data_IF_513826881269
#
_entry.id   IF_513826881269
#
_cell.length_a   1.000
_cell.length_b   1.000
_cell.length_c   1.000
_cell.angle_alpha   90.00
_cell.angle_beta   90.00
_cell.angle_gamma   90.00
#
_symmetry.space_group_name_H-M   'P 1'
#
loop_
_entity.id
_entity.type
_entity.pdbx_description
1 polymer ?
#
# COMPACT_ATOMS: atom_id res chain seq x y z
N UNK A 1 39.29 -17.42 -0.52
CA UNK A 1 38.66 -18.50 -0.23
C UNK A 1 36.94 -18.44 1.10
N UNK A 2 36.07 -17.56 1.01
CA UNK A 2 35.19 -17.50 1.74
C UNK A 2 34.23 -18.68 1.86
N UNK A 3 34.52 -19.19 2.26
CA UNK A 3 33.67 -20.34 2.87
C UNK A 3 32.18 -19.90 3.64
N UNK A 4 31.56 -19.52 2.65
CA UNK A 4 29.78 -18.91 3.21
C UNK A 4 29.53 -19.65 4.63
N UNK A 5 28.79 -18.86 5.72
CA UNK A 5 28.81 -18.94 6.99
C UNK A 5 27.41 -20.12 7.09
N UNK A 6 28.06 -21.42 7.57
CA UNK A 6 27.22 -22.51 7.73
C UNK A 6 26.66 -22.35 8.94
N UNK A 7 25.17 -21.55 9.01
CA UNK A 7 24.86 -21.45 10.07
C UNK A 7 24.52 -22.85 10.89
N UNK A 8 24.48 -23.40 11.18
CA UNK A 8 24.72 -24.38 12.95
C UNK A 8 23.47 -24.70 13.12
N UNK A 9 22.21 -24.90 13.39
CA UNK A 9 21.65 -24.85 14.46
C UNK A 9 22.25 -26.20 15.81
N UNK A 10 22.08 -26.25 16.77
CA UNK A 10 22.47 -26.85 17.65
C UNK A 10 21.61 -28.22 17.47
N UNK A 11 21.55 -28.48 16.57
CA UNK A 11 20.56 -30.33 16.26
C UNK A 11 20.98 -30.52 15.02
N UNK A 12 22.17 -30.98 14.81
CA UNK A 12 22.73 -32.08 13.70
C UNK A 12 21.91 -31.59 12.25
N UNK A 13 21.22 -31.14 11.67
CA UNK A 13 20.44 -31.11 10.33
C UNK A 13 20.76 -29.72 9.55
N UNK A 14 21.51 -29.63 8.57
CA UNK A 14 21.80 -28.80 7.29
C UNK A 14 21.12 -27.84 6.92
N UNK A 15 19.70 -27.38 7.12
CA UNK A 15 18.85 -27.10 6.17
C UNK A 15 19.31 -26.88 4.85
N UNK A 16 20.23 -26.08 4.56
CA UNK A 16 21.11 -25.56 2.83
C UNK A 16 22.28 -25.78 2.62
N UNK A 17 22.41 -26.77 1.80
CA UNK A 17 23.79 -27.24 0.94
C UNK A 17 23.82 -26.64 0.07
N UNK A 18 24.40 -25.34 -0.45
CA UNK A 18 24.75 -24.30 -1.24
C UNK A 18 25.28 -24.72 -2.54
N UNK A 19 24.58 -26.44 -2.67
CA UNK A 19 25.47 -26.93 -4.02
C UNK A 19 24.51 -26.65 -5.27
N UNK A 20 25.44 -26.34 -6.16
CA UNK A 20 24.87 -25.92 -7.54
C UNK A 20 25.21 -26.97 -8.20
N UNK A 21 24.26 -27.02 -9.51
CA UNK A 21 24.47 -28.63 -10.27
C UNK A 21 25.18 -28.22 -11.29
N UNK A 22 26.43 -29.11 -11.54
CA UNK A 22 27.15 -28.79 -12.69
C UNK A 22 26.50 -28.60 -13.92
N UNK A 23 26.92 -28.16 -14.81
CA UNK A 23 26.31 -27.22 -16.27
C UNK A 23 27.81 -27.27 -17.33
N UNK A 24 27.49 -27.91 -18.60
CA UNK A 24 28.57 -28.04 -19.21
C UNK A 24 28.77 -26.46 -20.49
N UNK A 25 27.04 -25.93 -20.00
CA UNK A 25 26.80 -24.96 -20.86
C UNK A 25 26.28 -23.62 -19.76
N UNK A 26 26.31 -22.26 -19.88
CA UNK A 26 25.58 -21.10 -19.40
C UNK A 26 24.16 -21.24 -20.08
N UNK A 27 23.24 -21.11 -19.60
CA UNK A 27 21.68 -21.60 -19.41
C UNK A 27 20.86 -19.93 -19.13
N UNK A 28 20.26 -18.84 -19.73
CA UNK A 28 19.40 -18.11 -18.95
C UNK A 28 18.22 -18.48 -19.15
N UNK A 29 17.26 -18.22 -18.41
CA UNK A 29 16.01 -18.47 -18.07
C UNK A 29 15.25 -17.40 -18.24
N UNK A 30 13.67 -17.42 -18.06
CA UNK A 30 12.90 -16.28 -18.28
C UNK A 30 12.20 -15.91 -17.23
N UNK A 31 12.00 -17.06 -16.02
CA UNK A 31 11.24 -17.18 -15.27
C UNK A 31 12.01 -18.02 -13.87
N UNK A 32 13.36 -18.39 -14.39
CA UNK A 32 13.93 -18.60 -12.81
C UNK A 32 15.70 -17.95 -13.18
N UNK A 33 16.24 -18.26 -12.09
CA UNK A 33 17.59 -17.62 -11.74
C UNK A 33 18.94 -18.59 -13.20
N UNK A 34 19.91 -18.02 -13.41
CA UNK A 34 20.65 -18.28 -14.45
C UNK A 34 21.38 -19.95 -13.85
N UNK A 35 21.65 -20.84 -14.81
CA UNK A 35 22.73 -22.16 -14.62
C UNK A 35 23.91 -21.35 -15.36
N UNK A 36 24.86 -21.64 -14.51
CA UNK A 36 26.08 -20.92 -14.74
C UNK A 36 27.12 -22.05 -15.37
N UNK A 37 27.82 -22.36 -16.33
CA UNK A 37 28.82 -23.24 -16.27
C UNK A 37 29.58 -23.52 -15.60
N UNK A 38 29.77 -24.94 -15.20
CA UNK A 38 30.17 -25.56 -14.03
C UNK A 38 30.53 -27.20 -14.54
N UNK A 39 31.49 -27.35 -15.05
CA UNK A 39 32.01 -28.82 -15.05
C UNK A 39 31.97 -29.58 -14.20
N UNK A 40 31.59 -30.44 -14.26
CA UNK A 40 31.85 -31.38 -12.96
C UNK A 40 33.66 -31.54 -13.60
N UNK A 41 33.64 -32.60 -12.19
CA UNK A 41 35.26 -33.38 -11.95
C UNK A 41 35.59 -34.40 -13.59
N UNK A 42 34.66 -35.18 -13.86
CA UNK A 42 34.71 -35.82 -15.30
C UNK A 42 34.86 -35.15 -16.71
N UNK A 43 34.14 -33.79 -16.59
CA UNK A 43 33.84 -32.61 -17.45
C UNK A 43 35.64 -32.10 -17.33
N UNK A 44 36.51 -32.32 -16.48
CA UNK A 44 37.61 -31.35 -16.33
C UNK A 44 37.22 -29.92 -15.04
N UNK A 45 36.64 -30.36 -14.52
CA UNK A 45 36.01 -29.45 -13.59
C UNK A 45 37.00 -29.44 -12.28
N UNK A 46 37.43 -28.68 -11.54
CA UNK A 46 38.50 -28.63 -10.55
C UNK A 46 37.94 -29.20 -9.45
N UNK A 47 39.03 -29.59 -8.36
CA UNK A 47 38.43 -29.92 -7.24
C UNK A 47 39.62 -29.81 -6.48
N UNK A 48 39.39 -29.13 -4.79
CA UNK A 48 40.23 -28.77 -3.72
C UNK A 48 40.13 -29.57 -2.23
N UNK A 49 41.46 -30.61 -1.96
CA UNK A 49 40.66 -31.05 -1.23
C UNK A 49 41.21 -30.33 0.04
N UNK A 50 40.85 -30.01 1.48
CA UNK A 50 41.04 -28.99 2.63
C UNK A 50 41.43 -29.69 3.62
N UNK A 51 41.94 -30.31 4.49
CA UNK A 51 42.04 -31.10 5.73
C UNK A 51 41.17 -29.67 6.61
N UNK A 52 40.25 -29.74 7.53
CA UNK A 52 39.51 -29.26 8.60
C UNK A 52 39.36 -30.25 9.69
N UNK A 53 40.21 -30.04 10.93
CA UNK A 53 40.35 -30.77 12.14
C UNK A 53 40.82 -32.15 11.56
N UNK A 54 40.01 -33.19 11.98
CA UNK A 54 40.57 -34.44 11.67
C UNK A 54 39.98 -35.19 10.48
N UNK A 55 38.74 -34.35 9.54
CA UNK A 55 38.64 -34.35 8.40
C UNK A 55 39.20 -33.97 7.07
N UNK A 56 38.96 -34.74 6.18
CA UNK A 56 39.03 -34.34 4.84
C UNK A 56 38.17 -33.73 3.70
N UNK A 57 38.04 -32.25 3.63
CA UNK A 57 36.94 -32.43 2.68
C UNK A 57 37.25 -31.72 1.27
N UNK A 58 36.96 -32.26 0.41
CA UNK A 58 36.67 -32.12 -1.34
C UNK A 58 35.43 -31.33 -1.11
N UNK A 59 36.19 -30.35 -1.79
CA UNK A 59 35.61 -29.02 -2.37
C UNK A 59 35.45 -29.14 -4.47
N UNK A 60 34.40 -29.31 -4.76
CA UNK A 60 34.00 -29.52 -6.29
C UNK A 60 33.83 -28.10 -6.49
N UNK A 61 33.30 -27.89 -7.89
CA UNK A 61 32.82 -26.78 -8.74
C UNK A 61 31.20 -26.54 -8.36
N UNK A 62 30.18 -27.49 -8.11
CA UNK A 62 29.22 -27.56 -7.03
C UNK A 62 29.41 -26.34 -6.05
N UNK A 63 30.45 -26.85 -5.16
CA UNK A 63 30.44 -25.55 -3.89
C UNK A 63 31.18 -23.72 -4.35
N UNK A 64 31.26 -23.51 -5.57
CA UNK A 64 32.01 -22.60 -5.99
C UNK A 64 30.54 -21.69 -6.21
N UNK A 65 30.69 -20.53 -5.97
CA UNK A 65 29.83 -19.26 -5.82
C UNK A 65 29.86 -18.02 -7.29
N UNK A 66 29.51 -18.04 -8.07
CA UNK A 66 30.01 -17.38 -9.18
C UNK A 66 30.65 -15.86 -9.06
N UNK A 67 32.01 -15.42 -9.63
CA UNK A 67 31.96 -14.10 -9.08
C UNK A 67 32.57 -13.41 -10.04
N UNK A 68 33.16 -11.92 -10.18
CA UNK A 68 33.71 -11.80 -11.34
C UNK A 68 35.88 -11.17 -10.74
N UNK A 69 36.34 -11.95 -11.96
CA UNK A 69 38.18 -11.84 -10.93
C UNK A 69 38.44 -10.69 -11.16
N UNK A 70 37.49 -9.56 -11.88
CA UNK A 70 38.28 -8.01 -11.76
C UNK A 70 37.72 -7.37 -10.40
N UNK A 71 36.34 -7.55 -9.91
CA UNK A 71 35.67 -6.97 -8.68
C UNK A 71 36.16 -7.92 -7.52
N UNK A 72 36.62 -9.22 -7.91
CA UNK A 72 37.29 -9.79 -6.80
C UNK A 72 38.72 -9.28 -6.31
N UNK A 73 39.33 -9.26 -7.04
CA UNK A 73 40.64 -8.23 -6.89
C UNK A 73 40.49 -6.71 -6.84
N UNK A 74 39.75 -5.55 -7.29
CA UNK A 74 39.66 -4.63 -7.10
C UNK A 74 39.37 -4.65 -5.58
N UNK A 75 38.21 -5.21 -5.10
CA UNK A 75 37.88 -5.25 -3.21
C UNK A 75 38.16 -6.14 -2.27
N UNK A 76 39.66 -6.85 -3.02
CA UNK A 76 39.87 -8.10 -2.19
C UNK A 76 39.08 -8.88 -1.47
N UNK A 77 37.95 -8.71 -1.87
CA UNK A 77 36.55 -9.59 -1.38
C UNK A 77 35.66 -10.68 -2.15
N UNK A 78 35.36 -11.32 -1.88
CA UNK A 78 34.55 -12.36 -2.84
C UNK A 78 32.68 -11.74 -2.61
N UNK A 79 32.40 -11.24 -4.10
CA UNK A 79 31.20 -10.62 -4.45
C UNK A 79 30.52 -11.41 -5.33
N UNK A 80 29.20 -12.21 -4.74
CA UNK A 80 28.01 -12.94 -5.24
C UNK A 80 27.28 -12.06 -6.58
N UNK A 81 27.81 -12.51 -8.07
CA UNK A 81 27.62 -12.52 -8.89
C UNK A 81 26.70 -12.80 -9.42
N UNK A 82 25.22 -12.31 -10.04
CA UNK A 82 24.32 -12.71 -10.50
C UNK A 82 23.43 -12.44 -11.89
N UNK A 83 22.77 -13.06 -12.36
CA UNK A 83 22.34 -12.10 -14.10
C UNK A 83 21.40 -12.20 -13.96
N UNK A 84 21.06 -10.95 -13.64
CA UNK A 84 19.14 -10.69 -13.48
C UNK A 84 18.30 -9.91 -14.17
N UNK A 85 18.80 -9.92 -15.87
CA UNK A 85 17.83 -9.35 -17.31
C UNK A 85 17.18 -10.15 -17.44
N UNK A 86 15.57 -9.80 -17.84
CA UNK A 86 14.38 -10.67 -17.74
C UNK A 86 13.65 -11.03 -16.93
N UNK A 87 14.14 -10.80 -15.83
CA UNK A 87 13.13 -11.43 -14.64
C UNK A 87 12.40 -10.17 -13.55
N UNK A 88 11.38 -9.64 -13.68
CA UNK A 88 11.08 -8.41 -12.98
C UNK A 88 10.89 -8.45 -11.56
N UNK A 89 10.95 -9.94 -10.96
CA UNK A 89 11.16 -10.41 -9.53
C UNK A 89 12.81 -10.16 -9.14
N UNK A 90 13.77 -10.47 -9.95
CA UNK A 90 15.06 -10.27 -9.61
C UNK A 90 15.18 -8.69 -9.37
N UNK A 91 15.06 -8.13 -10.51
CA UNK A 91 15.16 -6.45 -10.83
C UNK A 91 14.09 -5.97 -9.42
N UNK A 92 13.31 -6.59 -9.03
CA UNK A 92 12.23 -6.27 -8.01
C UNK A 92 12.94 -6.50 -6.34
N UNK A 93 13.97 -7.86 -6.45
CA UNK A 93 14.40 -8.03 -5.94
C UNK A 93 15.56 -7.55 -5.24
N UNK A 94 16.33 -6.89 -6.47
CA UNK A 94 17.56 -6.38 -6.33
C UNK A 94 17.52 -4.62 -5.65
N UNK A 95 16.14 -3.87 -6.21
CA UNK A 95 15.77 -2.73 -5.55
C UNK A 95 15.19 -2.81 -4.59
N UNK A 96 14.22 -3.95 -3.97
CA UNK A 96 13.46 -4.09 -2.54
C UNK A 96 15.04 -4.28 -1.55
N UNK A 97 15.83 -4.93 -1.64
CA UNK A 97 16.82 -5.63 -1.04
C UNK A 97 17.68 -4.22 -0.33
N UNK A 98 18.12 -3.18 -1.25
CA UNK A 98 18.80 -2.18 -0.16
C UNK A 98 17.95 -1.19 0.20
N UNK A 99 16.39 -1.16 -0.28
CA UNK A 99 15.67 -0.29 0.61
C UNK A 99 14.77 -0.79 1.50
N UNK A 100 15.02 -2.17 1.59
CA UNK A 100 14.37 -2.62 2.70
C UNK A 100 14.79 -2.36 4.48
N UNK A 101 14.19 -1.42 4.45
CA UNK A 101 14.12 -0.84 5.95
C UNK A 101 14.84 -1.58 6.61
N UNK A 102 15.18 -0.98 7.67
CA UNK A 102 15.72 -1.37 9.05
C UNK A 102 15.01 -2.27 9.77
N UNK A 103 15.46 -3.59 9.72
CA UNK A 103 14.61 -4.37 10.12
C UNK A 103 14.47 -4.14 12.37
N UNK A 104 12.97 -4.06 12.83
CA UNK A 104 13.51 -3.63 14.47
C UNK A 104 13.77 -5.10 14.88
N UNK A 105 14.47 -4.80 16.06
CA UNK A 105 15.06 -6.48 17.07
C UNK A 105 14.33 -5.48 18.17
N UNK A 106 13.50 -6.77 18.92
CA UNK A 106 13.44 -6.65 20.07
C UNK A 106 14.35 -6.86 20.82
N UNK A 107 14.96 -6.33 22.26
CA UNK A 107 15.80 -6.03 22.95
C UNK A 107 15.16 -6.64 24.58
N UNK A 108 15.80 -7.40 24.88
CA UNK A 108 15.80 -7.84 26.06
C UNK A 108 16.79 -7.92 26.83
N UNK A 109 16.86 -6.95 27.56
CA UNK A 109 17.50 -6.40 28.95
C UNK A 109 17.61 -7.72 30.07
N UNK A 110 18.68 -8.54 30.25
CA UNK A 110 18.75 -9.10 31.89
C UNK A 110 19.71 -8.09 32.19
N UNK A 111 18.96 -8.10 33.80
CA UNK A 111 19.83 -7.45 34.79
C UNK A 111 19.84 -8.53 35.95
N UNK A 112 21.23 -8.91 36.44
CA UNK A 112 21.68 -9.70 37.58
C UNK A 112 20.85 -10.66 37.15
N UNK A 113 20.38 -11.80 36.19
CA UNK A 113 19.98 -12.66 35.34
C UNK A 113 18.23 -12.76 36.23
N UNK A 114 17.54 -11.66 36.78
CA UNK A 114 16.55 -11.64 36.89
C UNK A 114 15.41 -11.00 35.68
N UNK A 115 14.38 -11.79 35.07
CA UNK A 115 13.93 -11.36 34.26
C UNK A 115 12.34 -10.30 34.91
N UNK A 116 12.74 -8.92 34.85
CA UNK A 116 11.66 -8.08 35.96
C UNK A 116 10.57 -7.92 34.86
N UNK A 117 9.42 -8.81 34.51
CA UNK A 117 8.72 -8.82 33.55
C UNK A 117 8.12 -7.05 33.60
N UNK A 118 8.31 -6.38 32.91
CA UNK A 118 7.41 -5.16 32.48
C UNK A 118 7.18 -5.51 31.43
N UNK A 119 6.08 -6.05 30.17
CA UNK A 119 6.03 -6.42 29.29
C UNK A 119 6.00 -5.24 28.12
N UNK A 120 5.42 -3.81 28.15
CA UNK A 120 5.63 -2.27 27.70
C UNK A 120 7.15 -2.08 28.23
N UNK A 121 7.65 -2.33 28.60
CA UNK A 121 8.99 -1.76 28.92
C UNK A 121 10.15 -2.55 28.02
N UNK A 122 10.19 -4.10 28.15
CA UNK A 122 10.76 -5.18 27.61
C UNK A 122 10.85 -4.90 26.10
N UNK A 123 9.77 -4.49 25.52
CA UNK A 123 10.01 -4.60 24.06
C UNK A 123 10.60 -3.19 23.63
N UNK A 124 11.30 -2.88 23.72
CA UNK A 124 12.38 -1.54 23.24
C UNK A 124 12.15 -2.20 21.98
N UNK A 125 11.68 -1.62 20.47
CA UNK A 125 11.71 -1.74 19.36
C UNK A 125 13.12 -1.08 18.60
N UNK A 126 13.90 -1.99 18.68
CA UNK A 126 15.25 -0.60 18.67
C UNK A 126 15.49 -0.76 17.04
N UNK A 127 16.11 0.01 16.28
CA UNK A 127 16.19 0.25 15.05
C UNK A 127 17.31 -0.56 14.79
N UNK A 128 17.37 -1.68 13.95
CA UNK A 128 18.59 -2.02 13.58
C UNK A 128 19.14 -2.02 12.27
N UNK A 129 20.73 -1.63 12.10
CA UNK A 129 21.51 -1.51 11.45
C UNK A 129 22.64 -2.75 11.17
N UNK A 130 22.31 -3.04 9.88
CA UNK A 130 23.37 -3.92 9.60
C UNK A 130 25.04 -3.69 9.77
N UNK A 131 25.61 -4.20 9.64
CA UNK A 131 26.93 -3.85 9.87
C UNK A 131 28.19 -3.06 8.20
N UNK A 132 26.91 -3.28 7.63
CA UNK A 132 27.40 -2.61 6.41
C UNK A 132 26.97 -0.90 6.73
N UNK A 133 25.72 -0.73 6.78
CA UNK A 133 25.09 -0.08 7.22
C UNK A 133 25.97 1.27 8.42
N UNK A 134 26.10 0.66 9.52
CA UNK A 134 27.15 1.23 10.74
C UNK A 134 28.19 1.73 10.08
N UNK A 135 29.47 1.03 9.22
CA UNK A 135 30.31 1.40 8.91
C UNK A 135 30.22 2.30 7.72
N UNK A 136 29.44 2.40 6.81
CA UNK A 136 29.01 3.35 5.90
C UNK A 136 28.51 4.65 6.88
N UNK A 137 28.05 5.21 8.18
CA UNK A 137 28.08 5.81 8.90
C UNK A 137 28.78 6.33 9.39
N UNK A 138 29.96 5.57 10.59
CA UNK A 138 30.92 5.80 10.82
C UNK A 138 31.82 6.39 10.20
N UNK A 139 32.35 6.19 9.51
CA UNK A 139 32.64 6.55 7.91
C UNK A 139 32.28 7.72 7.22
N UNK A 140 31.21 8.26 7.52
CA UNK A 140 30.49 9.03 6.93
C UNK A 140 29.81 9.21 5.02
N UNK A 141 29.93 7.95 5.13
CA UNK A 141 29.91 7.84 3.29
C UNK A 141 28.44 7.76 3.20
N UNK A 142 28.05 8.63 2.14
CA UNK A 142 26.73 9.15 1.70
C UNK A 142 25.86 7.68 1.38
N UNK A 143 25.05 7.25 1.91
CA UNK A 143 24.35 5.86 1.91
C UNK A 143 23.46 5.94 0.86
N UNK A 144 22.67 7.43 0.84
CA UNK A 144 21.72 7.05 0.07
C UNK A 144 21.54 8.86 -0.64
N UNK A 145 21.05 9.29 -1.80
CA UNK A 145 21.06 10.39 -2.34
C UNK A 145 19.20 10.45 -2.73
N UNK A 146 18.88 11.00 -1.80
CA UNK A 146 17.23 11.49 -2.75
C UNK A 146 17.55 13.08 -3.36
N UNK A 147 16.62 12.38 -4.97
CA UNK A 147 16.85 13.54 -5.28
C UNK A 147 15.74 14.79 -5.37
N UNK A 148 14.82 14.07 -4.78
CA UNK A 148 13.70 15.09 -4.29
C UNK A 148 13.19 15.00 -2.91
N UNK A 149 12.45 15.97 -2.02
CA UNK A 149 11.71 16.50 -1.07
C UNK A 149 10.23 15.66 -1.05
N UNK A 150 9.82 14.65 -0.55
CA UNK A 150 8.38 13.89 -0.48
C UNK A 150 8.00 14.92 0.79
N UNK A 151 6.81 15.55 0.06
CA UNK A 151 5.70 16.33 1.03
C UNK A 151 4.42 15.05 1.08
N UNK A 152 4.22 14.70 2.22
CA UNK A 152 3.04 13.83 2.51
C UNK A 152 2.02 14.70 2.21
N UNK A 153 0.49 14.33 1.74
CA UNK A 153 -0.07 15.21 1.89
C UNK A 153 -1.70 14.26 2.21
N UNK A 154 -2.41 14.60 2.94
CA UNK A 154 -3.43 13.43 3.04
C UNK A 154 -4.67 13.71 2.43
N UNK A 155 -5.48 12.88 2.04
CA UNK A 155 -7.40 13.50 1.68
C UNK A 155 -8.16 13.37 3.15
N UNK A 156 -9.29 14.01 3.12
CA UNK A 156 -10.48 13.86 3.73
C UNK A 156 -11.65 14.44 3.41
N UNK A 157 -12.96 14.35 4.10
CA UNK A 157 -13.97 14.57 2.89
C UNK A 157 -13.72 16.08 3.58
N UNK A 158 -14.87 17.46 2.82
CA UNK A 158 -15.08 18.54 3.85
C UNK A 158 -15.50 18.43 5.21
N UNK A 159 -14.76 19.16 5.95
CA UNK A 159 -15.32 19.60 7.35
C UNK A 159 -14.65 18.18 8.40
N UNK A 160 -14.12 17.22 7.59
CA UNK A 160 -13.74 15.95 8.26
C UNK A 160 -12.55 15.76 8.76
N UNK A 161 -11.83 16.25 8.64
CA UNK A 161 -10.26 16.48 8.77
C UNK A 161 -9.60 15.95 10.06
N UNK A 162 -8.63 15.12 10.17
CA UNK A 162 -8.03 14.99 11.63
C UNK A 162 -7.37 15.75 12.28
N UNK A 163 -7.73 15.90 13.19
CA UNK A 163 -7.20 16.93 14.33
C UNK A 163 -6.59 16.49 15.34
N UNK A 164 -4.86 16.56 15.65
CA UNK A 164 -4.23 15.96 16.23
C UNK A 164 -3.62 16.65 17.57
N UNK A 165 -3.79 16.30 18.86
CA UNK A 165 -4.10 17.00 20.35
C UNK A 165 -2.86 16.61 20.97
N UNK A 166 -2.77 17.28 22.07
CA UNK A 166 -1.85 16.38 23.26
C UNK A 166 -3.15 16.96 24.40
N UNK A 167 -2.62 15.77 25.57
CA UNK A 167 -3.26 16.54 26.83
C UNK A 167 -3.49 17.91 27.23
N UNK A 168 -2.01 18.38 27.03
CA UNK A 168 -1.53 19.89 27.35
C UNK A 168 -2.48 20.64 26.88
N UNK A 169 -2.78 20.94 25.56
CA UNK A 169 -3.65 21.90 24.09
C UNK A 169 -5.35 21.47 24.24
N UNK A 170 -5.37 20.11 24.18
CA UNK A 170 -6.75 19.61 23.97
C UNK A 170 -7.73 20.90 24.12
N UNK A 171 -7.66 21.34 25.68
CA UNK A 171 -8.41 22.08 26.12
C UNK A 171 -9.07 23.47 24.94
N UNK A 172 -7.47 24.34 24.65
CA UNK A 172 -7.73 25.17 23.84
C UNK A 172 -8.22 24.93 22.36
N UNK A 173 -7.84 23.72 21.65
CA UNK A 173 -8.29 23.36 20.25
C UNK A 173 -9.45 23.74 20.74
N UNK A 174 -10.15 22.49 21.68
CA UNK A 174 -12.10 22.05 21.80
C UNK A 174 -12.45 23.75 21.75
N UNK A 175 -12.03 24.29 22.81
CA UNK A 175 -12.62 25.96 22.64
C UNK A 175 -12.55 26.36 21.48
N UNK A 176 -11.66 26.03 20.26
CA UNK A 176 -11.46 26.81 19.34
C UNK A 176 -12.04 26.28 18.11
N UNK A 177 -12.42 24.75 18.68
CA UNK A 177 -13.27 24.40 17.56
C UNK A 177 -14.68 24.76 17.83
N UNK A 178 -15.01 24.87 19.20
CA UNK A 178 -16.23 25.19 19.67
C UNK A 178 -16.72 26.81 19.16
N UNK A 179 -15.53 27.53 18.71
CA UNK A 179 -15.90 29.14 18.55
C UNK A 179 -15.89 29.17 17.12
N UNK A 180 -15.75 27.73 16.11
CA UNK A 180 -15.70 27.83 14.83
C UNK A 180 -14.45 27.61 14.09
N UNK A 181 -13.52 27.80 14.61
CA UNK A 181 -11.97 28.11 14.22
C UNK A 181 -11.11 26.44 14.10
N UNK A 182 -11.60 26.05 12.97
CA UNK A 182 -11.10 24.44 12.83
C UNK A 182 -10.01 24.72 11.39
N UNK A 183 -8.32 24.04 12.22
CA UNK A 183 -7.19 23.91 12.01
C UNK A 183 -7.29 23.57 10.91
N UNK A 184 -6.70 24.51 9.60
CA UNK A 184 -6.69 24.27 8.33
C UNK A 184 -5.07 23.00 8.02
N UNK A 185 -6.04 21.69 7.27
CA UNK A 185 -4.96 20.76 7.16
C UNK A 185 -4.01 21.32 5.42
N UNK A 186 -3.67 20.46 5.01
CA UNK A 186 -2.99 20.65 3.58
C UNK A 186 -3.88 20.32 2.32
N UNK A 187 -5.05 19.99 2.96
CA UNK A 187 -5.97 19.64 1.61
C UNK A 187 -6.87 21.23 1.50
N UNK A 188 -7.51 21.32 3.17
CA UNK A 188 -8.22 22.73 3.52
C UNK A 188 -7.82 23.79 3.07
N UNK A 189 -5.92 24.13 3.05
CA UNK A 189 -5.26 25.00 2.63
C UNK A 189 -5.33 25.23 1.59
N UNK A 190 -5.20 24.35 0.57
CA UNK A 190 -5.36 24.16 -0.66
C UNK A 190 -6.43 24.65 -1.74
N UNK A 191 -7.51 24.24 -0.89
CA UNK A 191 -9.07 24.90 -1.36
C UNK A 191 -9.09 26.15 -1.51
N UNK A 192 -8.76 26.82 0.12
CA UNK A 192 -8.69 28.35 0.36
C UNK A 192 -7.71 28.96 -0.71
N UNK A 193 -6.74 28.01 -1.21
CA UNK A 193 -5.52 28.71 -2.36
C UNK A 193 -6.54 28.96 -3.64
N UNK A 194 -7.22 28.12 -3.89
CA UNK A 194 -7.72 28.08 -4.95
C UNK A 194 -8.57 29.03 -5.08
N UNK A 195 -9.01 29.44 -4.39
CA UNK A 195 -9.97 30.04 -4.58
C UNK A 195 -9.49 31.97 -4.44
N UNK A 196 -8.01 32.06 -3.59
CA UNK A 196 -7.76 33.26 -3.45
C UNK A 196 -6.35 33.47 -4.38
N UNK A 197 -5.67 32.32 -5.26
CA UNK A 197 -5.14 32.57 -6.29
C UNK A 197 -4.96 31.75 -7.44
N UNK A 198 -5.67 32.34 -8.68
CA UNK A 198 -6.08 31.99 -10.07
C UNK A 198 -5.07 30.74 -10.31
N UNK A 199 -3.65 30.76 -10.16
CA UNK A 199 -2.33 30.20 -10.14
C UNK A 199 -2.22 28.86 -9.53
N UNK A 200 -2.94 28.80 -8.57
CA UNK A 200 -3.10 27.73 -7.47
C UNK A 200 -4.24 26.70 -8.19
N UNK A 201 -5.45 27.44 -8.77
CA UNK A 201 -6.53 26.93 -9.25
C UNK A 201 -6.05 25.29 -10.59
N UNK A 202 -4.97 26.08 -10.93
CA UNK A 202 -4.68 25.36 -11.92
C UNK A 202 -3.31 24.28 -11.89
N UNK A 203 -3.24 23.71 -10.80
CA UNK A 203 -2.19 22.92 -10.50
C UNK A 203 -3.13 22.09 -9.27
N UNK A 204 -2.61 20.67 -9.94
CA UNK A 204 -2.90 19.42 -9.26
C UNK A 204 -2.71 19.50 -7.62
N UNK A 205 -3.42 19.13 -6.91
CA UNK A 205 -3.08 18.90 -5.73
C UNK A 205 -1.74 18.62 -5.11
N UNK A 206 -1.33 17.15 -6.17
CA UNK A 206 -0.22 16.35 -6.09
C UNK A 206 1.41 17.41 -5.96
N UNK A 207 0.77 18.12 -6.87
CA UNK A 207 1.75 19.37 -7.86
C UNK A 207 2.37 20.50 -6.94
N UNK A 208 1.39 21.01 -6.12
CA UNK A 208 1.27 22.22 -5.13
C UNK A 208 2.33 22.37 -4.41
N UNK A 209 3.14 21.12 -3.86
CA UNK A 209 4.55 21.43 -3.30
C UNK A 209 5.79 22.29 -3.96
N UNK A 210 5.62 21.74 -5.30
CA UNK A 210 6.31 21.75 -6.44
C UNK A 210 7.01 23.65 -6.72
N UNK A 211 5.17 24.38 -6.41
CA UNK A 211 5.07 25.81 -6.45
C UNK A 211 4.97 26.43 -5.02
N UNK A 212 4.41 25.93 -4.03
CA UNK A 212 3.79 26.08 -2.76
C UNK A 212 5.18 25.61 -1.81
N UNK A 213 5.51 26.54 -0.56
CA UNK A 213 5.65 25.64 0.40
C UNK A 213 4.42 26.17 1.40
N UNK A 214 4.31 24.96 2.27
CA UNK A 214 3.10 24.63 3.25
C UNK A 214 3.98 25.25 4.54
N UNK A 215 3.46 26.57 5.20
CA UNK A 215 3.93 26.77 6.68
C UNK A 215 3.02 26.60 7.69
N UNK A 216 3.25 25.58 8.73
CA UNK A 216 2.89 24.89 9.33
C UNK A 216 2.37 25.28 10.71
N UNK A 217 3.11 26.74 11.00
CA UNK A 217 2.18 27.83 11.62
C UNK A 217 1.08 28.24 11.34
N UNK A 218 1.31 29.01 10.70
CA UNK A 218 0.15 30.02 9.72
C UNK A 218 -1.04 28.74 8.87
N UNK A 219 -0.31 27.76 8.79
CA UNK A 219 -1.78 26.48 8.04
C UNK A 219 -1.69 27.07 6.36
N UNK A 220 -0.84 27.86 5.90
CA UNK A 220 -1.08 28.48 4.76
C UNK A 220 -0.16 28.11 3.70
N UNK A 221 -0.56 27.42 2.86
CA UNK A 221 0.30 27.26 1.24
C UNK A 221 0.68 29.17 0.87
N UNK A 222 2.35 29.24 0.89
CA UNK A 222 3.24 30.54 0.46
C UNK A 222 3.61 29.86 -0.83
N UNK A 223 3.62 30.88 -1.78
CA UNK A 223 4.65 30.93 -2.87
C UNK A 223 5.31 30.58 -2.78
N UNK A 224 6.53 29.77 -3.52
CA UNK A 224 7.76 29.84 -3.62
C UNK A 224 8.55 31.00 -4.61
N UNK A 225 9.24 31.39 -3.65
CA UNK A 225 10.50 32.12 -4.64
C UNK A 225 11.40 31.38 -4.98
N UNK A 226 11.13 30.90 -6.66
CA UNK A 226 12.34 30.39 -6.92
C UNK A 226 12.90 31.22 -8.25
N UNK A 227 13.78 31.93 -7.10
CA UNK A 227 15.15 32.86 -8.13
C UNK A 227 16.15 31.86 -8.59
N UNK A 228 17.05 32.61 -9.44
CA UNK A 228 18.18 32.15 -9.62
C UNK A 228 18.93 31.49 -8.22
N UNK A 229 19.56 32.36 -7.04
CA UNK A 229 19.91 31.72 -6.16
C UNK A 229 19.41 30.38 -5.84
N UNK A 230 18.17 29.88 -6.07
CA UNK A 230 17.33 28.73 -5.55
C UNK A 230 17.50 27.59 -6.47
N UNK A 231 18.47 27.26 -7.49
CA UNK A 231 18.90 26.47 -7.78
C UNK A 231 19.58 25.26 -7.20
N UNK A 232 19.96 25.37 -6.50
CA UNK A 232 20.72 24.27 -5.77
C UNK A 232 19.94 23.74 -4.51
N UNK A 233 18.30 24.39 -4.43
CA UNK A 233 17.35 23.41 -3.82
C UNK A 233 16.88 22.14 -3.67
N UNK A 234 16.80 20.87 -3.11
CA UNK A 234 16.55 20.06 -3.82
C UNK A 234 14.89 20.01 -4.38
N UNK A 235 14.44 19.52 -5.39
CA UNK A 235 13.16 19.87 -5.82
C UNK A 235 11.86 19.27 -5.11
N UNK A 236 10.63 19.44 -4.93
CA UNK A 236 10.26 19.19 -4.05
C UNK A 236 8.34 17.87 -4.56
N UNK A 237 8.11 16.69 -4.47
CA UNK A 237 7.28 16.53 -4.96
C UNK A 237 5.96 15.75 -3.87
N UNK A 238 4.76 16.41 -4.58
CA UNK A 238 3.64 15.93 -2.94
C UNK A 238 3.53 14.23 -3.40
N UNK A 239 3.30 13.13 -2.05
CA UNK A 239 2.86 12.56 -2.61
C UNK A 239 1.41 12.19 -1.37
N UNK A 240 0.31 12.10 -2.31
CA UNK A 240 -0.97 11.15 -1.44
C UNK A 240 -0.97 10.47 -1.40
N UNK A 241 -1.17 10.19 0.02
CA UNK A 241 -1.60 8.63 0.83
C UNK A 241 -3.13 8.12 0.38
N UNK A 242 -3.09 6.51 -0.10
CA UNK A 242 -3.56 5.85 -0.95
C UNK A 242 -4.72 6.06 0.07
N UNK A 243 -6.09 6.30 -0.73
CA UNK A 243 -7.13 6.02 0.54
C UNK A 243 -8.17 4.45 -0.08
N UNK A 244 -8.67 3.82 0.46
CA UNK A 244 -9.30 2.66 0.52
C UNK A 244 -10.74 3.12 -0.30
N UNK A 245 -10.72 2.30 -1.36
CA UNK A 245 -12.19 2.13 -2.24
C UNK A 245 -13.00 1.62 -1.39
N UNK A 246 -13.18 1.66 0.05
CA UNK A 246 -14.10 1.15 1.13
C UNK A 246 -14.96 2.04 1.49
N UNK A 247 -13.81 3.08 1.44
CA UNK A 247 -14.71 4.66 1.61
C UNK A 247 -15.37 5.33 0.08
N UNK A 248 -16.14 4.83 -0.53
CA UNK A 248 -16.53 5.26 -1.68
C UNK A 248 -16.74 6.82 -2.00
N UNK A 249 -16.88 7.47 -1.13
CA UNK A 249 -17.12 8.99 -1.30
C UNK A 249 -15.65 10.08 -1.08
N UNK A 250 -14.61 9.09 -0.35
CA UNK A 250 -13.44 9.65 0.46
C UNK A 250 -12.30 9.45 -0.86
N UNK A 251 -12.67 8.12 -1.61
CA UNK A 251 -12.02 7.72 -2.39
C UNK A 251 -11.83 8.38 -3.89
N UNK A 252 -13.90 8.76 -4.07
CA UNK A 252 -13.68 9.45 -5.14
C UNK A 252 -12.93 10.98 -5.12
N UNK A 253 -12.77 11.44 -3.87
CA UNK A 253 -12.02 13.26 -4.00
C UNK A 253 -10.92 12.48 -4.20
N UNK A 254 -10.42 11.36 -3.76
CA UNK A 254 -8.89 11.28 -3.89
C UNK A 254 -8.61 10.82 -5.23
N UNK A 255 -9.27 10.50 -6.04
CA UNK A 255 -9.22 10.19 -7.64
C UNK A 255 -9.43 11.66 -8.20
N UNK A 256 -10.70 12.19 -8.17
CA UNK A 256 -10.89 13.50 -7.99
C UNK A 256 -9.82 14.53 -8.59
N UNK A 257 -9.08 14.00 -6.88
CA UNK A 257 -7.98 15.50 -7.17
C UNK A 257 -6.55 14.95 -7.36
N UNK A 258 -6.26 14.06 -8.35
CA UNK A 258 -5.48 13.26 -8.99
C UNK A 258 -5.89 14.25 -10.23
N UNK A 259 -7.16 14.05 -10.92
CA UNK A 259 -7.20 14.13 -12.16
C UNK A 259 -7.34 15.98 -12.20
N UNK A 260 -8.21 16.16 -11.56
CA UNK A 260 -8.41 17.84 -11.47
C UNK A 260 -8.06 18.61 -10.25
N UNK A 261 -7.66 20.07 -10.94
CA UNK A 261 -7.06 20.65 -9.73
C UNK A 261 -8.70 21.56 -9.35
N UNK A 262 -8.68 22.17 -8.51
CA UNK A 262 -9.62 23.16 -7.75
C UNK A 262 -10.53 22.94 -6.17
N UNK A 263 -11.69 23.93 -6.44
CA UNK A 263 -11.93 23.23 -4.87
C UNK A 263 -13.09 22.53 -4.77
N UNK A 264 -13.94 21.73 -3.44
CA UNK A 264 -14.65 20.64 -3.93
C UNK A 264 -16.10 21.16 -5.05
N UNK A 265 -16.22 22.40 -4.84
CA UNK A 265 -17.39 22.93 -5.71
C UNK A 265 -16.81 22.65 -7.19
N UNK A 266 -15.72 23.07 -7.76
CA UNK A 266 -15.01 22.58 -8.88
C UNK A 266 -15.14 21.39 -9.10
N UNK A 267 -14.71 20.43 -8.30
CA UNK A 267 -14.81 19.05 -8.43
C UNK A 267 -16.17 18.03 -8.60
N UNK A 268 -16.84 19.00 -8.04
CA UNK A 268 -18.79 18.09 -7.94
C UNK A 268 -19.15 18.95 -9.27
N UNK A 269 -18.10 20.34 -9.66
CA UNK A 269 -19.25 20.78 -10.77
C UNK A 269 -18.44 19.73 -12.08
N UNK A 270 -19.70 19.32 -13.08
CA UNK A 270 -19.42 18.13 -14.65
C UNK A 270 -20.28 18.49 -15.40
N UNK A 271 -19.48 19.12 -16.50
CA UNK A 271 -20.39 19.58 -17.71
C UNK A 271 -21.35 20.82 -17.40
N UNK A 272 -21.34 21.96 -15.79
CA UNK A 272 -22.41 22.25 -15.60
C UNK A 272 -23.16 22.29 -14.66
N UNK A 273 -23.35 20.73 -14.84
CA UNK A 273 -24.00 20.51 -13.36
C UNK A 273 -23.35 20.40 -12.17
N UNK A 274 -24.28 20.40 -10.93
CA UNK A 274 -23.19 20.52 -9.64
C UNK A 274 -23.31 18.93 -9.29
N UNK A 275 -23.16 17.78 -8.89
CA UNK A 275 -23.40 16.70 -8.26
C UNK A 275 -23.87 17.00 -6.52
N UNK A 276 -24.29 15.79 -6.27
CA UNK A 276 -24.42 15.81 -4.66
C UNK A 276 -23.19 15.16 -4.09
N UNK A 277 -23.25 14.51 -4.69
CA UNK A 277 -21.37 13.89 -4.30
C UNK A 277 -20.12 13.63 -5.10
N UNK A 278 -19.11 13.89 -4.39
CA UNK A 278 -17.91 13.06 -5.34
C UNK A 278 -17.95 11.98 -6.26
N UNK A 279 -18.21 10.68 -5.31
CA UNK A 279 -18.57 9.59 -5.92
C UNK A 279 -19.58 9.93 -7.71
N UNK A 280 -20.82 10.64 -7.22
CA UNK A 280 -21.21 10.83 -8.72
C UNK A 280 -20.24 11.31 -9.86
N UNK A 281 -19.73 12.29 -9.09
CA UNK A 281 -19.10 13.39 -10.45
C UNK A 281 -17.98 12.61 -10.64
N UNK A 282 -17.71 11.38 -9.89
CA UNK A 282 -16.31 10.41 -10.64
C UNK A 282 -16.62 9.72 -11.60
N UNK A 283 -17.86 9.14 -11.27
CA UNK A 283 -18.84 8.47 -12.21
C UNK A 283 -19.27 9.25 -13.41
N UNK A 284 -19.60 10.43 -13.39
CA UNK A 284 -20.28 11.55 -15.07
C UNK A 284 -18.38 11.79 -15.29
N UNK A 285 -17.73 12.08 -15.02
CA UNK A 285 -16.19 12.15 -15.60
C UNK A 285 -15.57 10.35 -16.18
N UNK A 286 -16.15 9.86 -15.80
CA UNK A 286 -15.70 8.51 -16.33
C UNK A 286 -14.16 7.72 -15.57
N UNK A 287 -14.03 8.46 -14.14
CA UNK A 287 -13.28 8.21 -13.22
C UNK A 287 -13.38 6.44 -12.92
N UNK A 288 -14.06 6.34 -12.51
CA UNK A 288 -14.73 4.83 -12.20
C UNK A 288 -15.27 3.80 -13.60
N UNK A 289 -14.76 2.41 -13.28
CA UNK A 289 -15.26 1.90 -13.85
C UNK A 289 -16.81 1.17 -13.65
N UNK A 290 -17.55 1.46 -14.77
CA UNK A 290 -19.04 1.11 -14.30
C UNK A 290 -19.32 -0.48 -13.65
N UNK A 291 -20.24 -0.05 -13.15
CA UNK A 291 -21.01 -1.53 -12.57
C UNK A 291 -21.37 -2.96 -13.56
N UNK A 292 -20.79 -2.72 -14.64
CA UNK A 292 -21.12 -3.62 -15.72
C UNK A 292 -20.81 -5.02 -15.49
N UNK A 293 -19.54 -5.72 -14.74
CA UNK A 293 -19.45 -6.41 -14.32
C UNK A 293 -20.35 -6.95 -13.30
N UNK A 294 -20.20 -6.63 -11.91
CA UNK A 294 -21.54 -6.32 -11.01
C UNK A 294 -23.07 -7.12 -11.43
N UNK A 295 -23.64 -5.89 -12.67
CA UNK A 295 -24.71 -6.21 -13.74
C UNK A 295 -24.41 -7.57 -14.50
N UNK A 296 -23.67 -7.70 -14.72
CA UNK A 296 -23.91 -9.43 -15.57
C UNK A 296 -23.69 -9.92 -14.97
N UNK A 297 -22.87 -10.20 -13.60
CA UNK A 297 -22.55 -11.35 -12.78
C UNK A 297 -23.92 -11.45 -11.72
N UNK A 298 -24.66 -10.26 -11.54
CA UNK A 298 -26.23 -10.60 -11.24
C UNK A 298 -27.01 -10.99 -11.93
N UNK A 299 -27.34 -10.69 -13.41
CA UNK A 299 -28.11 -11.04 -14.69
C UNK A 299 -28.08 -12.62 -14.77
N UNK A 300 -26.43 -13.06 -14.57
CA UNK A 300 -26.60 -14.54 -14.73
C UNK A 300 -27.00 -15.53 -13.52
N UNK A 301 -26.48 -14.57 -12.67
CA UNK A 301 -26.81 -15.22 -10.97
C UNK A 301 -28.59 -15.70 -11.06
N UNK A 302 -29.42 -14.65 -11.68
CA UNK A 302 -30.76 -14.02 -11.39
C UNK A 302 -31.06 -14.96 -12.15
N UNK A 303 -30.82 -16.19 -13.30
CA UNK A 303 -31.06 -16.92 -14.26
C UNK A 303 -30.82 -18.87 -13.20
N UNK A 304 -29.88 -18.43 -12.56
CA UNK A 304 -29.36 -19.88 -12.53
C UNK A 304 -29.66 -20.03 -10.66
N UNK A 305 -29.55 -18.88 -9.90
CA UNK A 305 -29.47 -19.24 -8.03
C UNK A 305 -31.23 -18.51 -7.80
N UNK A 306 -31.45 -19.37 -6.69
CA UNK A 306 -32.42 -19.28 -5.99
C UNK A 306 -32.30 -18.16 -4.41
N UNK A 307 -33.58 -17.03 -4.18
CA UNK A 307 -33.38 -16.07 -3.41
C UNK A 307 -32.46 -15.87 -2.97
N UNK A 308 -32.19 -17.08 -1.79
CA UNK A 308 -31.08 -17.06 -0.72
C UNK A 308 -29.48 -16.95 -1.55
N UNK A 309 -29.34 -17.24 -2.22
CA UNK A 309 -28.19 -17.20 -3.22
C UNK A 309 -27.81 -16.26 -3.55
N UNK A 310 -29.30 -15.12 -4.54
CA UNK A 310 -28.92 -13.83 -5.06
C UNK A 310 -28.44 -12.80 -3.97
N UNK A 311 -29.30 -13.07 -2.77
CA UNK A 311 -28.81 -12.32 -1.54
C UNK A 311 -27.19 -12.47 -0.92
N UNK A 312 -27.15 -13.27 -1.41
CA UNK A 312 -25.29 -14.04 -0.58
C UNK A 312 -24.51 -13.59 -2.09
N UNK A 313 -24.70 -13.19 -2.92
CA UNK A 313 -24.08 -13.08 -3.97
C UNK A 313 -24.09 -11.38 -4.17
N UNK A 314 -25.19 -11.02 -3.49
CA UNK A 314 -24.99 -9.26 -3.95
C UNK A 314 -24.63 -8.93 -2.34
N UNK A 315 -24.32 -9.59 -1.07
CA UNK A 315 -23.77 -9.26 -0.31
C UNK A 315 -22.43 -9.15 -0.12
N UNK A 316 -21.96 -10.49 -1.12
CA UNK A 316 -20.29 -10.40 -1.74
C UNK A 316 -19.67 -9.16 -2.26
N UNK A 317 -20.94 -9.13 -2.94
CA UNK A 317 -20.06 -8.31 -4.13
C UNK A 317 -20.14 -7.20 -3.57
N UNK A 318 -21.24 -6.54 -2.79
CA UNK A 318 -21.22 -5.11 -1.86
C UNK A 318 -19.84 -5.40 -1.02
N UNK A 319 -19.09 -6.61 -0.40
CA UNK A 319 -18.50 -6.63 0.69
C UNK A 319 -16.78 -6.53 0.01
N UNK A 320 -16.80 -7.27 -1.26
CA UNK A 320 -15.20 -7.76 -1.85
C UNK A 320 -15.34 -7.31 -3.13
N UNK A 321 -16.37 -6.50 -4.03
CA UNK A 321 -16.22 -5.80 -4.96
C UNK A 321 -15.72 -4.86 -5.76
N UNK A 322 -15.78 -3.72 -4.16
CA UNK A 322 -15.10 -2.50 -4.12
C UNK A 322 -13.64 -2.66 -4.65
N UNK A 323 -12.90 -1.91 -6.12
CA UNK A 323 -11.61 -2.45 -6.42
C UNK A 323 -11.25 -0.87 -6.20
N UNK A 324 -10.01 -0.39 -6.73
CA UNK A 324 -9.30 0.71 -6.81
C UNK A 324 -9.99 1.37 -8.11
N UNK A 325 -10.23 0.69 -9.22
CA UNK A 325 -11.34 1.33 -9.94
C UNK A 325 -12.62 1.22 -10.28
N UNK A 326 -13.62 0.33 -9.30
CA UNK A 326 -14.50 -0.06 -9.58
C UNK A 326 -15.13 0.59 -8.14
N UNK A 327 -16.04 1.36 -7.92
CA UNK A 327 -16.66 1.60 -6.84
C UNK A 327 -17.92 1.33 -6.61
N UNK A 328 -18.84 0.63 -5.83
CA UNK A 328 -20.38 -0.05 -6.45
C UNK A 328 -21.23 0.78 -5.90
N UNK A 329 -22.33 0.52 -6.99
CA UNK A 329 -23.66 1.25 -6.64
C UNK A 329 -24.84 0.48 -5.84
N UNK A 330 -24.16 0.62 -5.40
CA UNK A 330 -25.46 -0.93 -4.26
C UNK A 330 -26.90 -1.05 -4.69
N UNK A 331 -27.47 0.82 -3.95
CA UNK A 331 -28.48 1.33 -4.75
C UNK A 331 -29.10 1.08 -6.11
N UNK A 332 -28.23 1.21 -7.08
CA UNK A 332 -28.27 1.13 -8.44
C UNK A 332 -28.57 -0.91 -8.29
N UNK A 333 -27.56 -1.32 -7.98
CA UNK A 333 -28.07 -2.55 -8.26
C UNK A 333 -29.10 -3.13 -7.69
N UNK A 334 -29.13 -2.76 -6.22
CA UNK A 334 -30.55 -3.27 -5.96
C UNK A 334 -31.72 -3.07 -6.40
N UNK A 335 -31.88 -1.87 -7.03
CA UNK A 335 -32.90 -1.45 -7.70
C UNK A 335 -33.08 -2.21 -8.71
N UNK A 336 -32.11 -2.48 -9.45
CA UNK A 336 -32.62 -3.55 -10.56
C UNK A 336 -32.74 -5.00 -10.33
N UNK A 337 -32.39 -5.71 -9.21
CA UNK A 337 -32.49 -7.00 -8.87
C UNK A 337 -32.96 -6.90 -7.63
N UNK A 338 -34.11 -6.09 -7.01
CA UNK A 338 -34.67 -6.64 -5.81
C UNK A 338 -35.59 -7.84 -5.85
N UNK A 339 -36.68 -8.37 -7.27
CA UNK A 339 -37.44 -9.00 -7.21
C UNK A 339 -36.31 -10.40 -7.60
N UNK A 340 -35.51 -10.73 -7.88
CA UNK A 340 -34.42 -11.99 -7.66
C UNK A 340 -34.31 -12.39 -6.07
N UNK A 341 -34.39 -11.14 -4.94
CA UNK A 341 -33.89 -11.69 -3.86
C UNK A 341 -35.11 -12.02 -2.97
N UNK A 342 -36.34 -12.04 -3.33
CA UNK A 342 -37.29 -13.20 -2.88
C UNK A 342 -38.14 -14.12 -3.51
N UNK A 343 -39.01 -15.14 -2.60
CA UNK A 343 -40.02 -15.70 -3.67
C UNK A 343 -41.10 -14.88 -4.50
N UNK A 344 -41.19 -14.87 -5.61
CA UNK A 344 -41.79 -14.47 -6.72
C UNK A 344 -43.71 -14.81 -6.57
N UNK A 345 -43.67 -16.26 -5.78
CA UNK A 345 -44.75 -16.63 -5.78
C UNK A 345 -45.79 -16.23 -4.29
N UNK A 346 -46.16 -14.41 -3.96
CA UNK A 346 -46.80 -14.11 -2.97
C UNK A 346 -47.80 -13.21 -3.69
N UNK A 347 -48.53 -12.82 -2.50
CA UNK A 347 -49.51 -11.57 -3.37
C UNK A 347 -48.73 -10.09 -3.37
N UNK A 348 -49.24 -9.21 -3.41
CA UNK A 348 -49.15 -7.64 -3.89
C UNK A 348 -48.77 -7.35 -2.45
N UNK A 349 -49.81 -7.66 -1.94
CA UNK A 349 -49.68 -7.61 -0.23
C UNK A 349 -48.13 -8.19 0.52
N UNK A 350 -47.70 -9.10 0.47
CA UNK A 350 -46.93 -9.96 0.95
C UNK A 350 -45.56 -9.49 0.32
N UNK A 351 -45.33 -8.52 -0.70
CA UNK A 351 -44.49 -8.22 -1.93
C UNK A 351 -43.62 -7.32 -0.94
N UNK A 352 -44.03 -6.76 -0.13
CA UNK A 352 -43.25 -5.28 0.49
C UNK A 352 -42.47 -5.78 1.76
N UNK A 353 -43.45 -6.89 3.00
CA UNK A 353 -42.90 -7.85 3.06
C UNK A 353 -41.66 -8.88 3.37
N UNK A 354 -41.78 -8.80 1.93
CA UNK A 354 -40.70 -10.01 1.10
C UNK A 354 -39.34 -9.42 0.73
N UNK A 355 -39.85 -8.43 0.32
CA UNK A 355 -38.80 -7.41 0.18
C UNK A 355 -38.30 -6.90 1.33
N UNK A 356 -38.88 -6.33 2.94
CA UNK A 356 -38.15 -5.82 3.57
C UNK A 356 -37.54 -7.36 4.26
N UNK A 357 -38.01 -8.40 4.31
CA UNK A 357 -37.47 -9.72 5.10
C UNK A 357 -35.72 -9.73 4.37
N UNK A 358 -35.80 -9.23 3.09
CA UNK A 358 -34.60 -9.44 1.76
C UNK A 358 -33.33 -8.51 2.45
N UNK A 359 -33.87 -7.21 2.47
CA UNK A 359 -33.32 -6.66 3.53
C UNK A 359 -32.16 -7.18 4.62
N UNK A 360 -33.36 -7.51 5.48
CA UNK A 360 -32.60 -7.39 6.81
C UNK A 360 -31.94 -8.74 6.55
N UNK A 361 -32.47 -9.53 5.69
CA UNK A 361 -31.08 -11.07 6.08
C UNK A 361 -30.00 -10.17 4.99
N UNK A 362 -29.77 -9.44 4.40
CA UNK A 362 -28.21 -8.89 3.50
C UNK A 362 -28.12 -8.19 4.41
N UNK A 363 -28.58 -7.26 5.30
CA UNK A 363 -27.63 -6.18 6.75
C UNK A 363 -27.04 -7.06 7.12
N UNK A 364 -27.52 -8.68 7.81
CA UNK A 364 -27.38 -9.54 8.90
C UNK A 364 -25.91 -10.49 7.75
N UNK A 365 -25.54 -10.35 6.92
CA UNK A 365 -24.54 -10.50 6.11
C UNK A 365 -23.56 -9.85 5.75
N UNK A 366 -24.34 -8.36 5.66
CA UNK A 366 -23.04 -7.03 5.94
C UNK A 366 -22.24 -7.09 7.21
N UNK A 367 -23.22 -7.12 8.22
CA UNK A 367 -22.58 -6.94 9.65
C UNK A 367 -21.95 -8.19 10.21
N UNK A 368 -21.87 -9.12 9.52
CA UNK A 368 -21.06 -10.14 9.63
C UNK A 368 -19.75 -9.98 9.61
N UNK A 369 -19.74 -8.75 8.13
CA UNK A 369 -18.33 -8.47 7.43
C UNK A 369 -18.00 -7.27 8.08
N UNK A 370 -18.75 -6.45 9.41
CA UNK A 370 -18.48 -5.28 9.73
C UNK A 370 -18.86 -4.36 8.78
N UNK A 371 -19.67 -4.59 7.58
CA UNK A 371 -20.77 -3.34 7.27
C UNK A 371 -22.04 -3.32 7.23
N UNK A 372 -22.53 -2.11 6.80
CA UNK A 372 -23.92 -1.73 7.25
C UNK A 372 -24.48 -1.64 5.71
N UNK A 373 -26.08 -1.32 5.78
CA UNK A 373 -26.56 -1.22 4.81
C UNK A 373 -26.73 0.51 3.89
N UNK A 374 -26.59 1.38 5.07
CA UNK A 374 -26.66 2.65 4.95
C UNK A 374 -24.81 3.29 4.38
N UNK A 375 -23.67 2.40 3.84
CA UNK A 375 -22.78 2.69 3.57
C UNK A 375 -22.88 2.10 2.21
N UNK A 376 -24.14 1.49 1.56
CA UNK A 376 -23.90 1.35 -0.07
C UNK A 376 -25.40 2.39 -0.23
N UNK A 377 -25.89 3.23 0.50
CA UNK A 377 -27.25 3.77 0.38
C UNK A 377 -28.25 3.09 0.28
N UNK A 378 -28.31 1.64 1.10
CA UNK A 378 -29.86 1.06 0.97
C UNK A 378 -30.85 1.31 1.95
N UNK A 379 -31.94 1.16 1.56
CA UNK A 379 -32.95 0.72 2.91
C UNK A 379 -32.72 0.04 3.77
N UNK A 380 -33.31 1.01 5.11
CA UNK A 380 -33.14 0.03 6.32
C UNK A 380 -34.42 -0.71 6.41
N UNK A 381 -34.46 -2.11 6.65
CA UNK A 381 -35.81 -2.37 6.43
C UNK A 381 -36.61 -2.10 8.20
N UNK A 382 -37.55 -2.30 8.10
CA UNK A 382 -38.36 -1.58 9.08
C UNK A 382 -38.66 -2.43 10.37
N UNK A 383 -38.31 -3.41 10.46
CA UNK A 383 -37.56 -4.58 11.84
C UNK A 383 -35.87 -4.77 11.76
N UNK A 384 -35.15 -3.52 11.41
CA UNK A 384 -33.57 -3.10 12.15
C UNK A 384 -33.83 -3.82 13.34
N UNK A 385 -32.96 -5.28 13.19
CA UNK A 385 -32.89 -5.84 15.04
C UNK A 385 -31.62 -4.87 15.57
N UNK A 386 -32.60 -3.89 16.54
CA UNK A 386 -31.63 -3.05 17.49
C UNK A 386 -30.85 -4.20 18.41
#
# INVERSE_FOLDING_TARGET
MTVGNIVRKLMGNVKRTFRKPYSNITILHANKPAVYYRPSPDDGGETLKIKRGRAWITYDNTKVVPYNPLILVMFECHHNLEFAYGQTDNLKYALKYPFKGSSFSYVRSEVNGLITVDEPLHYARMIYRSPTEAYSRIMSFKYAFLSHIVIPLSIHLPDNQKIYFTSKNASKIISAINAGKIPDSRLSAYWKLCISDSAAKNILFENIPETYAFNKNDKVWKKLNISEKNKNRKPRIGRIYTVSPRDPELFALYILTKHFPGTPKDLLTVNGHECQTFAEAARLRGLFEDNNVWERTLREGSISLNPSQMRQLFANILVFGGTEKCVIDGLLLWNMFVDHFYDRRCTEAEKLIRIDRALAIIEKLLLSNGRSLQEFNLPLPNNSIR
#
